data_IF_299072782708
#
_entry.id   IF_299072782708
#
_cell.length_a   1.000
_cell.length_b   1.000
_cell.length_c   1.000
_cell.angle_alpha   90.00
_cell.angle_beta   90.00
_cell.angle_gamma   90.00
#
_symmetry.space_group_name_H-M   'P 1'
#
loop_
_entity.id
_entity.type
_entity.pdbx_description
1 polymer ?
#
# COMPACT_ATOMS: atom_id res chain seq x y z
N UNK A 1 -12.51 27.72 -2.11
CA UNK A 1 -12.68 26.40 -2.92
C UNK A 1 -11.57 25.35 -2.55
N UNK A 2 -12.21 24.88 -1.95
CA UNK A 2 -11.35 23.46 -1.18
C UNK A 2 -12.03 22.61 -0.49
N UNK A 3 -13.74 22.91 -0.51
CA UNK A 3 -14.70 21.70 -0.20
C UNK A 3 -15.24 20.63 -0.93
N UNK A 4 -14.35 20.46 -1.87
CA UNK A 4 -14.74 18.74 -2.57
C UNK A 4 -13.61 18.00 -2.79
N UNK A 5 -12.48 18.22 -1.90
CA UNK A 5 -11.34 17.42 -1.80
C UNK A 5 -11.00 16.32 -1.32
N UNK A 6 -12.06 16.52 -0.07
CA UNK A 6 -12.16 14.98 1.05
C UNK A 6 -13.32 15.69 1.91
N UNK A 7 -14.06 14.77 2.86
CA UNK A 7 -14.71 14.62 4.09
C UNK A 7 -14.16 14.96 5.48
N UNK A 8 -14.22 15.82 5.83
CA UNK A 8 -13.68 16.53 7.45
C UNK A 8 -13.71 15.03 8.10
N UNK A 9 -12.67 14.26 8.37
CA UNK A 9 -12.80 12.68 9.17
C UNK A 9 -12.65 11.40 8.34
N UNK A 10 -11.81 11.96 6.96
CA UNK A 10 -11.73 10.49 6.27
C UNK A 10 -10.52 9.93 6.84
N UNK A 11 -10.66 9.05 7.42
CA UNK A 11 -9.24 7.97 7.48
C UNK A 11 -8.47 7.39 6.98
N UNK A 12 -7.42 8.00 6.51
CA UNK A 12 -6.81 7.36 5.14
C UNK A 12 -6.05 6.06 5.63
N UNK A 13 -5.22 5.79 6.80
CA UNK A 13 -4.68 4.56 7.36
C UNK A 13 -6.05 3.54 7.14
N UNK A 14 -7.08 3.83 7.41
CA UNK A 14 -7.92 2.86 7.65
C UNK A 14 -8.56 2.70 6.21
N UNK A 15 -9.18 3.12 5.50
CA UNK A 15 -8.86 3.26 3.78
C UNK A 15 -7.84 2.31 3.53
N UNK A 16 -6.82 3.03 3.31
CA UNK A 16 -5.39 1.62 2.54
C UNK A 16 -5.46 0.11 3.20
N UNK A 17 -5.34 0.32 4.55
CA UNK A 17 -5.13 -0.65 5.49
C UNK A 17 -6.38 -1.68 4.68
N UNK A 18 -7.65 -1.37 4.48
CA UNK A 18 -8.75 -2.36 3.85
C UNK A 18 -8.41 -2.46 2.56
N UNK A 19 -7.38 -1.44 1.89
CA UNK A 19 -7.25 -1.75 0.30
C UNK A 19 -6.39 -2.89 0.60
N UNK A 20 -5.49 -2.38 1.06
CA UNK A 20 -4.21 -3.58 1.09
C UNK A 20 -4.44 -4.89 1.41
N UNK A 21 -5.54 -5.25 2.47
CA UNK A 21 -5.93 -6.59 3.44
C UNK A 21 -7.00 -7.13 1.73
N UNK A 22 -8.12 -6.27 0.99
CA UNK A 22 -8.79 -6.36 0.13
C UNK A 22 -8.16 -6.64 -1.04
N UNK A 23 -6.63 -6.59 -1.67
CA UNK A 23 -5.86 -7.32 -2.66
C UNK A 23 -5.31 -8.33 -2.34
N UNK A 24 -4.84 -8.64 -1.15
CA UNK A 24 -3.49 -9.58 -0.43
C UNK A 24 -4.42 -11.08 -0.26
N UNK A 25 -5.68 -10.85 0.61
CA UNK A 25 -6.33 -11.93 0.83
C UNK A 25 -7.39 -12.51 0.34
N UNK A 26 -6.20 -13.92 -0.13
CA UNK A 26 -6.61 -14.72 -1.36
C UNK A 26 -7.48 -15.74 -0.89
N UNK A 27 -7.25 -16.08 0.03
CA UNK A 27 -8.80 -16.87 0.83
C UNK A 27 -10.02 -16.49 1.22
N UNK A 28 -9.76 -14.92 1.11
CA UNK A 28 -11.20 -14.10 1.86
C UNK A 28 -11.73 -14.62 2.99
N UNK A 29 -11.08 -14.69 4.01
CA UNK A 29 -10.76 -14.74 6.04
C UNK A 29 -10.90 -13.67 6.35
N UNK A 30 -10.65 -12.39 5.47
CA UNK A 30 -10.25 -11.27 6.20
C UNK A 30 -8.92 -10.85 6.90
N UNK A 31 -7.91 -11.73 6.78
CA UNK A 31 -6.89 -11.26 7.25
C UNK A 31 -5.99 -12.07 6.19
N UNK A 32 -4.58 -11.63 6.54
CA UNK A 32 -3.55 -11.78 6.02
C UNK A 32 -2.34 -13.60 6.87
N UNK A 33 -2.18 -14.43 5.83
CA UNK A 33 -1.26 -15.14 6.01
C UNK A 33 0.21 -14.50 5.45
N UNK A 34 0.78 -14.70 6.41
CA UNK A 34 2.21 -14.82 6.10
C UNK A 34 2.54 -14.91 4.33
N UNK A 35 2.16 -16.35 3.83
CA UNK A 35 1.79 -16.51 2.48
C UNK A 35 1.63 -16.10 1.80
N UNK A 36 0.20 -15.23 1.96
CA UNK A 36 -0.14 -13.75 1.21
C UNK A 36 0.72 -12.51 1.14
N UNK A 37 1.06 -12.28 2.61
CA UNK A 37 2.05 -11.45 2.45
C UNK A 37 3.36 -11.35 1.50
N UNK A 38 3.66 -12.54 1.56
CA UNK A 38 5.09 -12.69 0.91
C UNK A 38 4.67 -12.73 -0.84
N UNK A 39 3.34 -13.42 -0.96
CA UNK A 39 2.87 -13.51 -2.56
C UNK A 39 2.63 -11.95 -2.97
N UNK A 40 2.20 -10.90 -2.49
CA UNK A 40 1.77 -9.69 -2.47
C UNK A 40 2.87 -8.63 -1.94
N UNK A 41 4.40 -9.15 -2.05
CA UNK A 41 4.76 -8.36 -1.52
C UNK A 41 5.31 -6.94 -2.34
N UNK A 42 5.28 -6.92 -3.63
CA UNK A 42 5.20 -5.67 -4.48
C UNK A 42 4.27 -4.48 -4.19
N UNK A 43 2.77 -5.11 -3.91
CA UNK A 43 1.69 -4.28 -3.51
C UNK A 43 2.03 -3.85 -2.17
N UNK A 44 2.65 -4.50 -0.98
CA UNK A 44 3.04 -3.95 0.01
C UNK A 44 4.20 -2.87 -0.09
N UNK A 45 5.60 -2.94 -0.61
CA UNK A 45 6.49 -1.66 -0.80
C UNK A 45 6.39 -0.63 -1.88
N UNK A 46 5.20 -1.46 -2.52
CA UNK A 46 4.61 -0.15 -3.61
C UNK A 46 3.76 0.90 -2.80
N UNK A 47 2.69 0.12 -1.86
CA UNK A 47 1.47 1.22 -0.72
C UNK A 47 2.05 2.29 -0.43
N UNK A 48 0.91 2.89 0.26
CA UNK A 48 1.35 4.16 0.51
C UNK A 48 1.88 4.19 2.37
N UNK A 49 1.68 2.80 2.91
CA UNK A 49 2.24 2.45 3.99
C UNK A 49 3.36 2.03 4.44
N UNK A 50 4.16 2.07 3.14
CA UNK A 50 5.55 1.48 2.99
C UNK A 50 6.62 2.83 2.59
N UNK A 51 6.05 3.50 2.20
CA UNK A 51 6.53 4.27 0.91
C UNK A 51 8.56 4.03 0.22
N UNK A 52 8.20 2.76 0.25
CA UNK A 52 9.18 2.26 0.19
C UNK A 52 9.81 1.98 -1.58
N UNK A 53 8.26 2.37 -2.40
CA UNK A 53 8.59 2.64 -3.90
C UNK A 53 9.41 3.72 -4.30
N UNK A 54 8.76 4.70 -3.87
CA UNK A 54 9.60 6.12 -4.08
C UNK A 54 11.10 6.44 -3.74
N UNK A 55 11.79 5.06 -3.19
CA UNK A 55 13.14 5.01 -2.64
C UNK A 55 14.21 4.13 -3.47
N UNK A 56 13.34 2.91 -3.72
CA UNK A 56 14.08 2.24 -4.69
C UNK A 56 14.10 2.78 -5.90
N UNK A 57 13.65 3.52 -6.96
CA UNK A 57 13.71 3.87 -7.90
C UNK A 57 15.32 5.27 -7.89
N UNK A 58 15.80 5.79 -7.01
CA UNK A 58 16.50 6.74 -6.64
C UNK A 58 18.03 6.02 -7.03
N UNK A 59 18.54 4.95 -7.13
CA UNK A 59 20.12 4.08 -7.33
C UNK A 59 19.48 3.71 -8.77
N UNK A 60 19.60 4.57 -9.95
CA UNK A 60 20.00 3.42 -11.43
C UNK A 60 21.44 3.99 -10.99
N UNK A 61 22.13 2.42 -11.34
CA UNK A 61 23.44 2.45 -11.12
C UNK A 61 24.33 2.97 -12.91
N UNK A 62 23.40 3.55 -13.38
CA UNK A 62 24.48 4.40 -14.52
C UNK A 62 25.13 5.68 -14.26
N UNK A 63 25.27 6.15 -13.15
CA UNK A 63 25.79 7.23 -12.32
C UNK A 63 26.99 7.17 -11.80
N UNK A 64 27.88 6.04 -11.64
CA UNK A 64 29.44 5.92 -11.24
C UNK A 64 30.55 6.06 -12.87
#
# INVERSE_FOLDING_TARGET
MRDWIMPIGFDHAEAEARHLVGIADDDKDGKLSMEEILAHYDTFVGSQATDYGEQLQKHDPAEL
#
